data_IF_368609850588
#
_entry.id   IF_368609850588
#
_cell.length_a   1.000
_cell.length_b   1.000
_cell.length_c   1.000
_cell.angle_alpha   90.00
_cell.angle_beta   90.00
_cell.angle_gamma   90.00
#
_symmetry.space_group_name_H-M   'P 1'
#
loop_
_entity.id
_entity.type
_entity.pdbx_description
1 polymer ?
#
# COMPACT_ATOMS: atom_id res chain seq x y z
N UNK A 1 -43.66 -60.31 -11.24
CA UNK A 1 -43.01 -58.79 -10.55
C UNK A 1 -41.84 -58.57 -11.08
N UNK A 2 -41.86 -57.23 -12.08
CA UNK A 2 -41.35 -57.04 -12.73
C UNK A 2 -40.35 -55.40 -12.07
N UNK A 3 -39.11 -55.85 -11.46
CA UNK A 3 -38.15 -54.44 -10.83
C UNK A 3 -37.98 -53.54 -12.09
N UNK A 4 -38.66 -52.50 -11.98
CA UNK A 4 -38.30 -51.70 -13.06
C UNK A 4 -36.73 -51.18 -12.44
N UNK A 5 -35.29 -51.57 -12.98
CA UNK A 5 -34.09 -50.65 -12.86
C UNK A 5 -34.19 -49.01 -13.33
N UNK A 6 -34.12 -47.99 -12.33
CA UNK A 6 -34.04 -46.72 -13.05
C UNK A 6 -32.57 -46.79 -13.31
N UNK A 7 -32.38 -45.96 -14.56
CA UNK A 7 -31.07 -45.82 -14.80
C UNK A 7 -30.29 -44.47 -13.97
N UNK A 8 -29.05 -44.92 -13.56
CA UNK A 8 -28.64 -44.00 -12.45
C UNK A 8 -27.31 -42.78 -13.64
N UNK A 9 -28.19 -41.82 -14.24
CA UNK A 9 -27.60 -40.39 -15.34
C UNK A 9 -27.31 -39.47 -14.40
N UNK A 10 -27.52 -39.59 -13.25
CA UNK A 10 -27.28 -38.47 -12.29
C UNK A 10 -26.43 -37.89 -12.05
N UNK A 11 -24.91 -38.42 -11.72
CA UNK A 11 -23.63 -37.78 -11.26
C UNK A 11 -22.96 -37.38 -12.40
N UNK A 12 -22.81 -37.63 -13.91
CA UNK A 12 -22.15 -36.75 -14.64
C UNK A 12 -22.66 -35.43 -15.26
N UNK A 13 -24.01 -35.14 -15.24
CA UNK A 13 -24.73 -33.87 -15.14
C UNK A 13 -24.21 -32.90 -14.19
N UNK A 14 -24.08 -32.98 -13.21
CA UNK A 14 -23.94 -32.52 -11.91
C UNK A 14 -22.53 -32.26 -12.06
N UNK A 15 -21.04 -33.24 -12.07
CA UNK A 15 -19.85 -33.06 -12.31
C UNK A 15 -19.59 -31.71 -13.55
N UNK A 16 -20.57 -31.86 -14.84
CA UNK A 16 -19.99 -31.00 -15.37
C UNK A 16 -20.24 -29.52 -15.16
N UNK A 17 -21.46 -29.28 -14.59
CA UNK A 17 -21.94 -28.16 -14.14
C UNK A 17 -20.97 -27.03 -12.92
N UNK A 18 -20.41 -28.33 -12.16
CA UNK A 18 -19.76 -27.65 -11.33
C UNK A 18 -18.52 -27.58 -11.94
N UNK A 19 -17.54 -28.03 -12.68
CA UNK A 19 -16.67 -28.11 -13.23
C UNK A 19 -16.63 -26.53 -14.45
N UNK A 20 -17.72 -26.23 -14.95
CA UNK A 20 -18.37 -25.38 -15.70
C UNK A 20 -18.52 -23.74 -15.00
N UNK A 21 -18.88 -24.13 -13.73
CA UNK A 21 -19.13 -23.09 -12.66
C UNK A 21 -17.53 -22.60 -12.10
N UNK A 22 -16.55 -23.47 -12.04
CA UNK A 22 -15.11 -23.31 -11.71
C UNK A 22 -14.48 -22.42 -12.66
N UNK A 23 -14.60 -22.97 -14.12
CA UNK A 23 -13.95 -22.36 -15.19
C UNK A 23 -14.61 -20.80 -15.28
N UNK A 24 -16.21 -21.07 -14.91
CA UNK A 24 -16.27 -19.58 -15.15
C UNK A 24 -15.80 -18.45 -13.54
N UNK A 25 -15.57 -18.99 -12.53
CA UNK A 25 -15.43 -18.09 -11.74
C UNK A 25 -13.68 -18.00 -11.83
N UNK A 26 -12.60 -19.09 -12.48
CA UNK A 26 -11.08 -19.15 -12.96
C UNK A 26 -10.93 -17.15 -14.06
N UNK A 27 -12.13 -17.28 -14.79
CA UNK A 27 -11.88 -16.41 -15.87
C UNK A 27 -12.34 -15.29 -15.50
N UNK A 28 -13.58 -15.13 -14.16
CA UNK A 28 -13.77 -14.21 -13.62
C UNK A 28 -12.86 -13.15 -13.01
N UNK A 29 -11.58 -13.94 -12.35
CA UNK A 29 -10.95 -14.07 -11.82
C UNK A 29 -9.65 -13.28 -12.52
N UNK A 30 -9.82 -13.58 -13.49
CA UNK A 30 -8.42 -13.22 -14.51
C UNK A 30 -9.34 -11.96 -15.44
N UNK A 31 -10.24 -11.86 -15.40
CA UNK A 31 -11.11 -10.24 -16.11
C UNK A 31 -10.75 -9.00 -14.87
N UNK A 32 -10.43 -9.15 -13.44
CA UNK A 32 -10.40 -8.36 -12.64
C UNK A 32 -8.84 -7.74 -12.93
N UNK A 33 -8.19 -8.10 -13.65
CA UNK A 33 -6.80 -8.19 -13.89
C UNK A 33 -6.04 -7.59 -14.81
N UNK A 34 -6.89 -6.88 -15.56
CA UNK A 34 -6.35 -5.69 -16.62
C UNK A 34 -6.43 -4.40 -16.16
N UNK A 35 -5.20 -4.39 -15.72
CA UNK A 35 -4.32 -3.05 -15.44
C UNK A 35 -5.01 -2.69 -16.58
N UNK A 36 -5.71 -1.24 -16.60
CA UNK A 36 -6.11 -0.47 -17.63
C UNK A 36 -4.81 0.39 -17.69
N UNK A 37 -3.78 0.16 -18.73
CA UNK A 37 -2.99 1.06 -19.08
C UNK A 37 -3.20 1.93 -20.13
N UNK A 38 -4.23 3.34 -19.66
CA UNK A 38 -3.95 4.39 -20.49
C UNK A 38 -2.86 4.88 -21.28
N UNK A 39 -2.97 4.02 -22.22
CA UNK A 39 -2.30 4.34 -23.68
C UNK A 39 -2.00 6.14 -23.91
N UNK A 40 -0.70 6.86 -23.43
CA UNK A 40 -0.30 7.90 -23.87
C UNK A 40 -1.29 8.41 -25.30
N UNK A 41 -2.31 9.97 -25.25
CA UNK A 41 -2.47 10.50 -26.78
C UNK A 41 -1.35 10.94 -27.31
N UNK A 42 -0.82 10.02 -28.18
CA UNK A 42 0.53 10.75 -28.93
C UNK A 42 -0.63 11.80 -30.02
N UNK A 43 0.10 12.64 -30.18
CA UNK A 43 -0.04 13.56 -31.32
C UNK A 43 -0.82 15.16 -30.76
N UNK A 44 -0.22 16.06 -30.54
CA UNK A 44 0.28 17.54 -30.95
C UNK A 44 1.42 17.98 -31.39
N UNK A 45 1.87 17.92 -32.69
CA UNK A 45 3.48 18.55 -32.91
C UNK A 45 3.07 20.02 -32.97
N UNK A 46 3.71 20.70 -32.40
CA UNK A 46 4.06 22.21 -32.92
C UNK A 46 5.17 22.70 -32.27
N UNK A 47 5.79 22.92 -33.02
CA UNK A 47 7.09 23.27 -33.03
C UNK A 47 7.37 24.71 -32.25
N UNK A 48 8.44 25.25 -31.59
CA UNK A 48 9.29 26.74 -31.24
C UNK A 48 8.69 27.04 -30.63
N UNK A 49 8.99 26.72 -29.23
CA UNK A 49 9.06 27.78 -27.76
C UNK A 49 10.29 26.84 -26.93
N UNK A 50 11.31 28.22 -27.50
CA UNK A 50 12.29 28.25 -26.14
C UNK A 50 11.99 28.74 -25.07
N UNK A 51 11.20 27.93 -24.26
CA UNK A 51 10.35 28.35 -22.85
C UNK A 51 11.48 27.66 -21.94
N UNK A 52 12.04 28.30 -21.18
CA UNK A 52 12.80 28.10 -19.64
C UNK A 52 12.24 26.66 -19.36
N UNK A 53 12.77 25.60 -19.50
CA UNK A 53 12.24 24.21 -18.86
C UNK A 53 11.29 23.93 -17.69
N UNK A 54 10.38 24.18 -17.27
CA UNK A 54 9.45 23.92 -16.07
C UNK A 54 10.01 23.22 -15.38
N UNK A 55 11.39 22.85 -14.73
CA UNK A 55 11.14 21.76 -13.81
C UNK A 55 10.26 21.26 -12.98
N UNK A 56 9.97 20.35 -13.04
CA UNK A 56 8.27 19.64 -12.39
C UNK A 56 8.68 19.41 -11.53
N UNK A 57 8.09 20.41 -10.69
CA UNK A 57 8.35 20.14 -8.88
C UNK A 57 8.46 18.92 -8.59
N UNK A 58 8.90 18.39 -7.56
CA UNK A 58 8.83 17.74 -6.65
C UNK A 58 7.44 17.12 -5.85
N UNK A 59 6.92 16.22 -6.59
CA UNK A 59 5.59 15.98 -5.60
C UNK A 59 5.34 14.62 -5.14
N UNK A 60 4.43 14.47 -4.25
CA UNK A 60 3.93 13.06 -3.73
C UNK A 60 2.32 13.46 -4.46
N UNK A 61 1.76 12.06 -4.49
CA UNK A 61 0.12 11.68 -4.77
C UNK A 61 -0.16 11.22 -3.27
N UNK A 62 -1.18 11.79 -3.15
CA UNK A 62 -1.93 10.93 -1.62
C UNK A 62 -3.08 9.56 -2.56
N UNK A 63 -3.28 9.04 -2.33
CA UNK A 63 -4.26 7.81 -2.46
C UNK A 63 -5.66 8.23 -1.94
N UNK A 64 -5.57 8.06 -0.63
CA UNK A 64 -6.32 7.52 0.10
C UNK A 64 -6.08 8.06 1.80
N UNK A 65 -7.30 7.71 2.63
CA UNK A 65 -7.33 8.23 4.27
C UNK A 65 -7.88 7.07 4.66
N UNK A 66 -7.67 6.66 6.19
CA UNK A 66 -8.07 5.55 6.86
C UNK A 66 -9.36 5.75 7.05
N UNK A 67 -10.27 4.93 7.53
CA UNK A 67 -11.71 5.17 8.00
C UNK A 67 -11.96 5.67 9.28
N UNK A 68 -13.28 6.31 9.97
CA UNK A 68 -13.36 7.06 10.75
C UNK A 68 -13.18 5.81 12.12
N UNK A 69 -13.68 4.58 11.80
CA UNK A 69 -13.35 3.46 13.09
C UNK A 69 -12.02 3.16 13.03
N UNK A 70 -10.84 3.11 11.89
CA UNK A 70 -9.30 3.13 12.17
C UNK A 70 -9.04 4.14 12.44
N UNK A 71 -7.37 4.04 13.09
CA UNK A 71 -6.81 5.69 13.50
C UNK A 71 -7.74 6.26 14.34
N UNK A 72 -8.54 5.68 15.29
CA UNK A 72 -9.50 6.48 16.17
C UNK A 72 -8.68 7.12 17.01
N UNK A 73 -7.62 6.73 17.56
CA UNK A 73 -7.23 7.27 18.67
C UNK A 73 -5.58 7.38 18.06
N UNK A 74 -5.55 7.51 16.90
CA UNK A 74 -4.10 7.92 16.43
C UNK A 74 -3.62 6.65 16.21
N UNK A 75 -4.31 5.74 16.60
CA UNK A 75 -3.59 4.50 16.54
C UNK A 75 -3.66 3.15 15.52
N UNK A 76 -2.80 2.83 14.87
CA UNK A 76 -3.03 1.41 14.04
C UNK A 76 -2.52 0.51 14.36
N UNK A 77 -3.00 -0.55 14.23
CA UNK A 77 -2.75 -2.23 15.00
C UNK A 77 -1.57 -2.95 13.64
N UNK A 78 -1.20 -3.77 14.18
CA UNK A 78 -0.47 -4.51 12.73
C UNK A 78 0.26 -5.84 13.76
N UNK A 79 0.56 -6.83 12.95
CA UNK A 79 0.79 -7.92 13.44
C UNK A 79 1.77 -8.31 11.72
N UNK A 80 2.74 -9.24 12.09
CA UNK A 80 4.36 -9.52 11.84
C UNK A 80 3.31 -11.15 10.93
N UNK A 81 4.07 -11.97 10.12
CA UNK A 81 3.82 -13.01 9.61
C UNK A 81 4.74 -13.38 8.99
N UNK A 82 5.51 -14.72 8.99
CA UNK A 82 6.60 -15.51 8.92
C UNK A 82 7.68 -14.39 8.67
N UNK A 83 8.06 -13.45 9.73
CA UNK A 83 9.17 -12.84 9.90
C UNK A 83 9.71 -13.70 10.87
N UNK A 84 11.60 -13.45 10.68
CA UNK A 84 12.31 -13.93 11.65
C UNK A 84 12.45 -12.75 12.46
N UNK A 85 13.67 -13.44 13.45
CA UNK A 85 13.78 -11.85 14.12
C UNK A 85 14.37 -10.33 13.92
N UNK A 86 15.04 -10.68 12.84
CA UNK A 86 15.60 -9.70 12.09
C UNK A 86 14.57 -8.94 11.25
N UNK A 87 13.74 -9.44 10.60
CA UNK A 87 12.90 -8.47 9.86
C UNK A 87 11.36 -7.81 10.72
N UNK A 88 11.37 -8.69 11.81
CA UNK A 88 10.66 -7.95 12.84
C UNK A 88 11.30 -6.59 13.75
N UNK A 89 12.53 -6.81 13.79
CA UNK A 89 13.30 -5.78 14.31
C UNK A 89 13.12 -4.53 13.20
N UNK A 90 13.11 -4.83 11.71
CA UNK A 90 13.50 -3.92 10.55
C UNK A 90 11.97 -3.40 10.74
N UNK A 91 10.98 -4.00 10.87
CA UNK A 91 9.74 -2.88 10.81
C UNK A 91 9.84 -2.61 12.25
N UNK A 92 9.96 -3.03 13.09
CA UNK A 92 10.00 -2.08 14.70
C UNK A 92 11.21 -0.76 14.24
N UNK A 93 11.72 -0.85 13.59
CA UNK A 93 12.93 0.65 13.38
C UNK A 93 11.62 1.22 12.54
N UNK A 94 11.77 0.81 11.51
CA UNK A 94 10.79 1.34 10.75
C UNK A 94 9.38 2.27 11.15
N UNK A 95 8.80 1.95 11.74
CA UNK A 95 7.75 2.25 12.54
C UNK A 95 8.14 3.33 13.49
N UNK A 96 8.97 2.81 14.49
CA UNK A 96 9.39 3.77 15.49
C UNK A 96 10.19 5.46 14.49
N UNK A 97 10.45 5.04 13.58
CA UNK A 97 10.66 6.27 12.33
C UNK A 97 9.73 6.82 11.92
N UNK A 98 8.27 6.07 11.70
CA UNK A 98 7.42 7.00 10.91
C UNK A 98 6.61 7.71 12.15
N UNK A 99 6.82 7.12 13.65
CA UNK A 99 6.08 7.85 14.73
C UNK A 99 7.12 9.06 15.08
N UNK A 100 8.03 9.30 14.87
CA UNK A 100 8.46 10.45 15.62
C UNK A 100 8.18 11.88 14.60
N UNK A 101 8.37 12.03 13.26
CA UNK A 101 7.34 13.23 12.78
C UNK A 101 6.09 13.57 12.77
N UNK A 102 5.61 12.54 13.12
CA UNK A 102 4.05 12.48 13.14
C UNK A 102 2.95 12.49 14.59
N UNK A 103 2.48 13.82 14.78
CA UNK A 103 2.27 14.12 16.20
C UNK A 103 0.69 13.18 15.76
N UNK A 104 0.49 12.73 17.35
CA UNK A 104 -0.33 11.40 17.55
C UNK A 104 -0.91 10.12 16.90
N UNK A 105 0.32 9.90 15.48
CA UNK A 105 0.59 8.56 15.15
C UNK A 105 1.06 7.61 16.00
N UNK A 106 0.58 6.31 16.14
CA UNK A 106 1.20 5.38 16.89
C UNK A 106 0.59 4.09 16.35
N UNK A 107 2.27 3.07 16.19
CA UNK A 107 1.47 1.56 15.71
C UNK A 107 0.69 0.86 17.82
N UNK A 108 0.81 -0.07 17.29
CA UNK A 108 0.55 -1.34 18.14
C UNK A 108 0.60 -2.50 17.45
N UNK A 109 1.68 -3.39 18.53
CA UNK A 109 1.48 -4.53 17.76
C UNK A 109 0.65 -5.27 18.28
N UNK A 110 0.13 -7.14 17.54
CA UNK A 110 -0.89 -7.49 17.96
C UNK A 110 -0.68 -8.72 17.56
N UNK A 111 0.46 -9.45 18.13
CA UNK A 111 1.06 -10.93 18.28
C UNK A 111 -0.02 -12.18 17.32
N UNK A 112 -1.30 -12.37 18.16
CA UNK A 112 -2.72 -12.93 17.28
C UNK A 112 -3.57 -12.71 17.32
N UNK A 113 -3.29 -11.93 16.24
CA UNK A 113 -5.05 -11.50 15.73
C UNK A 113 -5.85 -12.00 15.95
N UNK A 114 -6.73 -12.39 15.76
CA UNK A 114 -8.45 -13.18 16.33
C UNK A 114 -9.65 -12.46 15.27
N UNK A 115 -10.00 -13.17 14.78
CA UNK A 115 -11.51 -12.77 13.67
C UNK A 115 -12.40 -11.91 14.31
N UNK A 116 -12.71 -11.78 15.29
CA UNK A 116 -13.17 -10.86 16.27
C UNK A 116 -12.41 -9.06 16.36
N UNK A 117 -11.48 -9.54 16.48
CA UNK A 117 -10.41 -8.10 16.60
C UNK A 117 -9.01 -8.19 15.78
N UNK A 118 -9.89 -8.02 14.24
CA UNK A 118 -8.62 -8.13 13.09
C UNK A 118 -7.66 -6.56 13.46
N UNK A 119 -6.69 -7.08 12.88
CA UNK A 119 -5.58 -6.06 13.19
C UNK A 119 -5.83 -5.14 11.67
N UNK A 120 -5.04 -4.20 11.73
CA UNK A 120 -5.35 -2.90 10.56
C UNK A 120 -4.40 -3.24 9.78
N UNK A 121 -3.10 -3.74 9.58
CA UNK A 121 -2.08 -3.81 8.99
C UNK A 121 -1.40 -4.98 9.31
N UNK A 122 -1.24 -5.76 7.83
CA UNK A 122 -0.29 -6.99 8.25
C UNK A 122 0.70 -7.21 7.10
N UNK A 123 2.00 -7.53 7.97
CA UNK A 123 3.38 -7.23 7.47
C UNK A 123 3.18 -8.94 6.97
N UNK A 124 3.85 -9.48 5.82
CA UNK A 124 4.37 -10.67 5.65
C UNK A 124 5.35 -10.74 4.82
N UNK A 125 6.40 -11.87 5.62
CA UNK A 125 7.80 -12.04 4.57
C UNK A 125 7.56 -13.39 3.65
N UNK A 126 7.70 -13.01 2.59
CA UNK A 126 7.80 -14.09 0.90
C UNK A 126 9.10 -14.13 0.39
N UNK A 127 9.65 -15.33 0.19
CA UNK A 127 10.40 -15.13 -1.19
C UNK A 127 9.28 -14.76 -2.65
N UNK A 128 10.12 -13.73 -2.98
CA UNK A 128 9.43 -13.14 -4.03
C UNK A 128 10.66 -13.31 -5.29
N UNK A 129 10.45 -13.85 -6.82
CA UNK A 129 11.58 -13.96 -7.83
C UNK A 129 11.33 -12.41 -8.46
N UNK A 130 12.87 -11.40 -8.97
CA UNK A 130 12.49 -10.72 -9.51
C UNK A 130 13.36 -9.58 -9.05
N UNK A 131 12.94 -8.47 -9.07
CA UNK A 131 12.97 -7.18 -8.66
C UNK A 131 12.11 -6.27 -7.93
N UNK A 132 10.97 -7.30 -7.38
CA UNK A 132 9.88 -6.32 -6.36
C UNK A 132 10.02 -6.91 -5.16
N UNK A 133 10.74 -5.79 -4.38
CA UNK A 133 11.24 -5.90 -2.82
C UNK A 133 10.07 -6.03 -2.13
N UNK A 134 9.53 -5.04 -2.21
CA UNK A 134 7.84 -5.12 -1.61
C UNK A 134 6.48 -4.40 -2.34
N UNK A 135 5.49 -4.70 -1.61
CA UNK A 135 3.77 -4.27 -2.28
C UNK A 135 3.35 -4.36 -1.26
N UNK A 136 2.34 -3.52 -1.15
CA UNK A 136 1.16 -2.90 -0.20
C UNK A 136 -0.08 -2.75 -0.92
N UNK A 137 -1.22 -4.01 -0.37
CA UNK A 137 -2.16 -3.95 -0.76
C UNK A 137 -3.46 -3.24 0.05
N UNK A 138 -3.87 -2.38 -0.33
CA UNK A 138 -4.54 -1.77 0.30
C UNK A 138 -6.51 -2.08 0.26
N UNK A 139 -6.90 -1.95 1.39
CA UNK A 139 -8.38 -2.60 1.17
C UNK A 139 -9.37 -1.55 1.46
N UNK A 140 -10.04 -0.85 0.62
CA UNK A 140 -10.83 0.26 0.61
C UNK A 140 -12.22 -0.57 1.27
N UNK A 141 -13.19 0.67 1.92
CA UNK A 141 -14.56 0.70 2.58
C UNK A 141 -15.36 0.87 1.54
N UNK A 142 -16.71 0.46 1.91
CA UNK A 142 -17.51 1.29 0.18
C UNK A 142 -17.59 2.74 0.30
N UNK A 143 -16.72 3.28 0.87
CA UNK A 143 -16.72 5.00 0.97
C UNK A 143 -15.50 5.31 0.33
N UNK A 144 -14.60 4.48 0.08
CA UNK A 144 -13.24 4.81 -0.19
C UNK A 144 -12.15 4.72 0.80
N UNK A 145 -12.58 4.83 1.91
CA UNK A 145 -11.42 4.77 3.07
C UNK A 145 -10.91 3.62 3.50
N UNK A 146 -9.45 3.92 3.75
CA UNK A 146 -8.58 2.52 4.42
C UNK A 146 -9.02 1.63 5.48
N UNK A 147 -9.90 0.32 5.05
CA UNK A 147 -9.87 -0.36 6.22
C UNK A 147 -9.09 -1.39 6.71
N UNK A 148 -8.14 -1.48 5.74
CA UNK A 148 -7.57 -2.61 5.95
C UNK A 148 -5.86 -2.62 4.87
N UNK A 149 -4.88 -3.31 5.28
CA UNK A 149 -3.49 -3.27 4.48
C UNK A 149 -2.92 -4.48 4.46
N UNK A 150 -2.36 -4.69 3.54
CA UNK A 150 -1.60 -5.90 3.69
C UNK A 150 -0.35 -5.48 3.02
N UNK A 151 0.55 -5.72 3.74
CA UNK A 151 2.27 -5.47 3.32
C UNK A 151 2.98 -6.89 3.28
N UNK A 152 3.63 -7.34 1.92
CA UNK A 152 4.45 -7.84 1.78
C UNK A 152 5.98 -7.41 1.25
N UNK A 153 6.83 -8.10 1.72
CA UNK A 153 8.57 -7.43 1.79
C UNK A 153 9.13 -8.98 1.45
N UNK A 154 9.70 -8.72 -0.17
CA UNK A 154 10.62 -9.45 -0.29
C UNK A 154 11.81 -9.99 1.02
N UNK A 155 12.16 -11.33 0.98
CA UNK A 155 13.76 -11.56 2.06
C UNK A 155 14.36 -11.64 1.16
N UNK A 156 14.35 -11.65 -0.55
CA UNK A 156 15.37 -11.77 -1.10
C UNK A 156 15.23 -10.88 -2.27
N UNK A 157 16.55 -10.16 -3.13
CA UNK A 157 16.54 -9.45 -4.15
C UNK A 157 17.31 -10.19 -5.49
N UNK A 158 16.85 -10.60 -6.70
CA UNK A 158 17.74 -11.80 -7.47
C UNK A 158 18.51 -12.79 -6.73
N UNK A 159 17.51 -13.09 -5.80
CA UNK A 159 18.82 -14.58 -4.98
C UNK A 159 19.37 -13.92 -3.58
N UNK A 160 19.86 -12.69 -4.00
CA UNK A 160 20.42 -12.05 -2.93
C UNK A 160 19.41 -11.67 -1.18
N UNK A 161 19.78 -12.61 -0.04
CA UNK A 161 18.70 -12.12 0.76
C UNK A 161 19.09 -10.51 1.34
N UNK A 162 17.97 -9.79 1.77
CA UNK A 162 18.04 -8.67 1.93
C UNK A 162 18.64 -8.61 3.68
N UNK A 163 19.60 -7.71 3.61
CA UNK A 163 19.67 -7.40 5.46
C UNK A 163 18.49 -6.66 6.06
N UNK A 164 19.13 -6.43 7.53
CA UNK A 164 18.08 -5.65 7.72
C UNK A 164 18.07 -4.63 7.69
N UNK A 165 19.32 -3.59 6.97
CA UNK A 165 18.87 -2.10 6.89
C UNK A 165 17.77 -1.90 5.38
N UNK A 166 18.53 -2.97 4.88
CA UNK A 166 17.32 -2.96 3.57
C UNK A 166 16.18 -3.50 3.61
N UNK A 167 15.74 -4.34 4.82
CA UNK A 167 14.61 -4.29 4.74
C UNK A 167 13.37 -3.59 5.41
N UNK A 168 14.17 -2.50 6.11
CA UNK A 168 13.89 -1.39 6.93
C UNK A 168 13.21 -0.12 5.82
N UNK A 169 14.18 -0.01 5.10
CA UNK A 169 14.21 0.96 3.88
C UNK A 169 12.97 0.44 3.21
N UNK A 170 12.84 -1.53 2.67
CA UNK A 170 11.26 -1.46 2.17
C UNK A 170 10.45 -1.09 3.03
N UNK A 171 10.20 -1.72 4.41
CA UNK A 171 9.30 -1.29 5.38
C UNK A 171 8.99 0.24 5.11
N UNK A 172 9.75 1.16 5.88
CA UNK A 172 9.55 2.26 5.52
C UNK A 172 8.91 3.12 4.33
N UNK A 173 9.20 2.73 2.90
CA UNK A 173 8.46 2.62 1.72
C UNK A 173 6.94 2.39 1.97
N UNK A 174 7.02 1.15 1.83
CA UNK A 174 6.01 0.03 2.05
C UNK A 174 4.68 1.01 3.14
N UNK A 175 4.99 1.40 4.28
CA UNK A 175 4.63 2.30 5.06
C UNK A 175 4.09 3.73 4.81
N UNK A 176 4.86 4.66 3.75
CA UNK A 176 4.33 5.27 3.18
C UNK A 176 2.76 5.37 2.27
N UNK A 177 2.95 4.12 2.12
CA UNK A 177 1.53 3.38 1.12
C UNK A 177 0.64 3.24 2.16
N UNK A 178 0.57 2.74 3.42
CA UNK A 178 -0.05 1.97 4.43
C UNK A 178 -0.61 3.74 4.96
N UNK A 179 -0.05 4.95 4.66
CA UNK A 179 -0.61 5.86 5.64
C UNK A 179 -1.08 6.85 4.24
N UNK A 180 -1.34 6.08 3.30
CA UNK A 180 -2.13 6.55 2.30
C UNK A 180 -1.85 7.72 1.10
N UNK A 181 -0.54 7.24 0.61
CA UNK A 181 0.65 7.51 -0.08
C UNK A 181 0.58 7.15 -1.31
N UNK A 182 0.52 7.59 -2.55
CA UNK A 182 0.96 7.01 -3.53
C UNK A 182 2.59 7.38 -4.51
N UNK A 183 2.91 6.88 -4.98
CA UNK A 183 4.98 7.47 -5.40
C UNK A 183 5.24 8.55 -5.83
N UNK A 184 6.03 9.26 -5.04
CA UNK A 184 6.54 10.75 -5.78
C UNK A 184 6.92 10.61 -7.33
N UNK A 185 6.81 11.53 -7.94
CA UNK A 185 7.17 12.09 -9.20
C UNK A 185 8.49 11.83 -9.38
N UNK A 186 9.72 12.00 -8.71
CA UNK A 186 10.81 11.74 -8.49
C UNK A 186 11.71 10.81 -7.93
N UNK A 187 12.81 10.09 -8.74
CA UNK A 187 13.56 8.69 -8.45
C UNK A 187 14.54 9.40 -6.73
N UNK A 188 14.91 8.50 -6.16
CA UNK A 188 16.11 8.42 -5.35
C UNK A 188 15.38 9.05 -3.73
N UNK A 189 14.10 9.36 -3.80
CA UNK A 189 13.88 8.86 -2.32
C UNK A 189 12.65 8.33 -1.68
N UNK A 190 12.00 8.32 -0.96
CA UNK A 190 11.84 7.25 -0.26
C UNK A 190 10.30 6.66 -0.54
N UNK A 191 9.28 7.54 -1.30
CA UNK A 191 8.64 7.57 -2.11
C UNK A 191 9.01 7.20 -3.62
N UNK A 192 9.77 7.44 -3.93
CA UNK A 192 10.19 6.60 -5.15
C UNK A 192 9.77 5.23 -5.80
N UNK A 193 9.08 5.11 -7.03
CA UNK A 193 8.67 3.83 -7.79
C UNK A 193 9.65 3.12 -7.65
N UNK A 194 11.19 3.26 -7.77
CA UNK A 194 12.17 2.37 -7.44
C UNK A 194 12.89 3.05 -6.43
N UNK A 195 13.11 2.00 -5.62
CA UNK A 195 14.35 2.19 -4.72
C UNK A 195 15.39 1.58 -4.66
N UNK A 196 15.93 2.58 -3.61
CA UNK A 196 17.68 2.30 -4.08
C UNK A 196 18.05 1.68 -2.71
N UNK A 197 18.39 0.62 -2.46
CA UNK A 197 18.74 -0.06 -1.42
C UNK A 197 20.29 0.66 -1.42
N UNK A 198 20.63 0.72 -0.23
CA UNK A 198 22.13 1.58 0.05
C UNK A 198 22.80 2.86 -0.15
N UNK A 199 21.10 3.92 -0.48
CA UNK A 199 20.99 4.90 -0.36
C UNK A 199 20.16 5.61 0.68
N UNK A 200 21.44 6.56 1.38
CA UNK A 200 20.62 7.41 2.28
C UNK A 200 20.10 8.69 2.26
N UNK A 201 19.52 8.83 0.87
CA UNK A 201 18.61 9.90 0.07
C UNK A 201 17.33 9.51 0.59
N UNK A 202 17.10 7.61 -0.23
CA UNK A 202 15.98 7.16 -0.38
C UNK A 202 15.72 6.52 0.78
N UNK A 203 16.18 6.73 2.31
CA UNK A 203 16.03 6.63 3.81
C UNK A 203 14.70 7.32 4.53
N UNK A 204 15.00 8.44 4.06
CA UNK A 204 14.98 9.77 4.71
C UNK A 204 13.07 9.81 4.70
N UNK A 205 12.69 9.74 5.57
CA UNK A 205 11.07 10.35 6.01
C UNK A 205 11.15 11.60 6.20
N UNK A 206 11.15 12.69 4.71
CA UNK A 206 11.66 13.94 4.78
C UNK A 206 9.94 14.74 4.95
N UNK A 207 10.21 15.91 5.51
CA UNK A 207 8.90 16.82 5.66
C UNK A 207 8.26 17.03 4.53
N UNK A 208 8.03 16.67 3.36
CA UNK A 208 7.08 16.71 2.23
C UNK A 208 6.65 15.42 2.31
N UNK A 209 7.53 13.95 2.91
CA UNK A 209 6.34 12.79 3.00
C UNK A 209 5.22 13.15 4.29
N UNK A 210 6.05 13.51 5.35
CA UNK A 210 5.08 13.52 6.74
C UNK A 210 4.33 14.72 6.50
N UNK A 211 4.42 15.83 5.70
CA UNK A 211 3.41 16.51 5.20
C UNK A 211 2.28 16.21 4.71
N UNK A 212 2.58 15.34 3.20
CA UNK A 212 1.91 14.59 2.63
C UNK A 212 0.81 13.54 3.80
N UNK A 213 1.53 12.94 4.68
CA UNK A 213 0.58 11.80 5.33
C UNK A 213 -0.15 12.73 5.84
N UNK A 214 0.28 13.86 7.07
CA UNK A 214 -0.73 14.67 7.78
C UNK A 214 -2.02 15.19 6.66
N UNK A 215 -1.53 15.93 5.68
CA UNK A 215 -3.07 16.23 4.54
C UNK A 215 -3.83 14.77 4.23
N UNK A 216 -3.13 13.45 4.31
CA UNK A 216 -3.93 12.63 3.85
C UNK A 216 -5.16 12.33 5.50
N UNK A 217 -4.61 12.32 6.22
CA UNK A 217 -5.61 11.70 7.44
C UNK A 217 -5.39 13.52 8.35
N UNK A 218 -5.83 14.53 8.48
CA UNK A 218 -5.77 15.34 9.11
C UNK A 218 -6.92 15.71 10.01
N UNK A 219 -7.83 14.48 9.25
CA UNK A 219 -9.67 14.82 10.26
C UNK A 219 -8.77 13.97 11.51
N UNK A 220 -7.83 13.08 11.79
CA UNK A 220 -7.87 12.26 12.72
C UNK A 220 -6.06 13.14 13.49
N UNK A 221 -5.15 13.38 12.48
CA UNK A 221 -3.65 13.44 13.09
C UNK A 221 -3.88 15.06 13.69
N UNK A 222 -4.27 15.83 12.68
CA UNK A 222 -4.15 17.05 12.96
C UNK A 222 -5.64 17.80 13.90
N UNK A 223 -6.83 17.61 13.07
CA UNK A 223 -7.96 18.64 13.11
C UNK A 223 -8.87 17.79 14.51
N UNK A 224 -8.26 16.31 14.75
CA UNK A 224 -9.48 15.55 15.36
C UNK A 224 -10.58 15.51 15.24
N UNK A 225 -11.38 15.46 14.26
CA UNK A 225 -12.23 15.99 13.62
C UNK A 225 -13.27 14.46 13.62
N UNK A 226 -14.00 14.06 13.72
CA UNK A 226 -15.36 13.05 14.01
C UNK A 226 -15.50 12.18 12.46
N UNK A 227 -15.39 13.38 11.47
CA UNK A 227 -15.56 12.99 10.09
C UNK A 227 -14.39 13.05 9.52
N UNK A 228 -14.12 11.90 8.52
CA UNK A 228 -12.86 11.40 8.04
C UNK A 228 -13.36 12.36 6.42
N UNK A 229 -12.50 13.33 6.07
CA UNK A 229 -12.28 14.11 5.03
C UNK A 229 -11.74 13.01 3.75
N UNK A 230 -12.41 12.73 2.99
CA UNK A 230 -12.14 11.84 1.54
C UNK A 230 -10.74 13.21 1.18
N UNK A 231 -9.64 12.47 0.80
CA UNK A 231 -8.62 13.22 0.03
C UNK A 231 -8.86 12.90 -1.27
N UNK A 232 -9.25 13.53 -2.41
CA UNK A 232 -9.77 13.54 -3.86
C UNK A 232 -7.82 13.25 -3.87
N UNK A 233 -7.80 12.24 -4.97
CA UNK A 233 -6.23 12.25 -5.14
C UNK A 233 -5.61 13.26 -5.13
N UNK A 234 -4.87 14.02 -4.89
CA UNK A 234 -4.21 15.72 -4.96
C UNK A 234 -2.26 14.82 -5.03
N UNK A 235 -1.76 16.31 -5.35
CA UNK A 235 -0.51 16.15 -5.03
C UNK A 235 -0.29 16.98 -4.31
N UNK A 236 0.99 16.58 -3.91
CA UNK A 236 1.64 17.62 -2.29
C UNK A 236 2.52 18.30 -3.33
N UNK A 237 3.04 19.14 -3.06
CA UNK A 237 4.09 20.02 -3.61
C UNK A 237 5.59 19.94 -2.50
N UNK A 238 6.54 19.49 -3.17
CA UNK A 238 7.70 19.41 -2.06
C UNK A 238 8.76 20.55 -2.01
N UNK A 239 8.21 21.85 -2.40
CA UNK A 239 9.35 23.10 -2.68
C UNK A 239 9.15 23.22 -1.16
N UNK A 240 10.78 23.61 -1.28
CA UNK A 240 11.61 24.21 -0.14
C UNK A 240 10.43 25.55 0.63
N UNK A 241 9.88 25.17 1.71
CA UNK A 241 8.95 25.77 2.59
C UNK A 241 8.67 25.39 3.95
N UNK A 242 8.78 26.36 4.98
CA UNK A 242 8.50 25.95 6.48
C UNK A 242 7.42 24.86 6.00
N UNK A 243 6.97 23.80 7.02
CA UNK A 243 5.47 23.48 7.31
C UNK A 243 4.88 24.64 8.43
N UNK A 244 4.20 25.07 8.14
CA UNK A 244 3.46 26.14 9.03
C UNK A 244 2.56 25.23 9.45
N UNK A 245 2.59 24.65 10.19
CA UNK A 245 0.95 24.19 10.95
C UNK A 245 0.67 25.11 11.81
N UNK A 246 -0.38 26.20 10.63
CA UNK A 246 -1.11 26.89 11.71
C UNK A 246 -2.41 25.71 12.35
N UNK A 247 -1.84 26.11 13.66
CA UNK A 247 -3.00 25.69 14.61
C UNK A 247 -4.35 26.74 14.69
#
# INVERSE_FOLDING_TARGET
MNETKLPFYLPITLSLLLLLLFLIAFFLEQAYSLDLTLAPLTGINNADDHGAGFMEQDSIRICCAWAANKLSDGILTYTIVNGGQTEQAAIQDAIQEWELPIPNLKFSEVVTPTIEAPVDIQFKFLEVEGQQVGKTLTKLDRYGFISHTNVTISKSVFGNMLNRQDIEQVAKHEMGHVLGLDHANTDGKLMSRKLYLDSDAADVISDCVVKAVLQANSWKLLENSTFPHHPFIRRIACGEGPVTITN
#
